data_IF_112215057109
#
_entry.id   IF_112215057109
#
_cell.length_a   1.000
_cell.length_b   1.000
_cell.length_c   1.000
_cell.angle_alpha   90.00
_cell.angle_beta   90.00
_cell.angle_gamma   90.00
#
_symmetry.space_group_name_H-M   'P 1'
#
loop_
_entity.id
_entity.type
_entity.pdbx_description
1 polymer ?
#
# COMPACT_ATOMS: atom_id res chain seq x y z
N UNK A 1 13.17 -15.59 57.49
CA UNK A 1 13.25 -14.30 56.85
C UNK A 1 14.30 -14.06 56.32
N UNK A 2 14.52 -14.58 54.81
CA UNK A 2 14.09 -13.66 53.84
C UNK A 2 15.81 -13.17 53.40
N UNK A 3 16.31 -13.14 51.83
CA UNK A 3 15.56 -13.61 50.68
C UNK A 3 16.82 -14.06 49.88
N UNK A 4 16.59 -14.76 48.82
CA UNK A 4 17.52 -15.09 47.66
C UNK A 4 17.89 -13.68 47.07
N UNK A 5 19.09 -13.37 46.53
CA UNK A 5 19.65 -12.14 45.81
C UNK A 5 20.20 -12.70 44.28
N UNK A 6 19.04 -13.03 43.71
CA UNK A 6 19.14 -13.64 42.51
C UNK A 6 19.78 -12.49 41.54
N UNK A 7 21.58 -12.49 41.05
CA UNK A 7 21.79 -11.77 39.94
C UNK A 7 20.91 -11.54 38.44
N UNK A 8 20.20 -10.57 38.89
CA UNK A 8 19.77 -9.88 37.38
C UNK A 8 20.63 -9.86 36.29
N UNK A 9 20.50 -10.83 35.39
CA UNK A 9 21.72 -10.55 34.41
C UNK A 9 20.59 -9.82 33.10
N UNK A 10 20.76 -8.58 33.40
CA UNK A 10 20.24 -7.51 31.99
C UNK A 10 20.62 -8.02 30.78
N UNK A 11 19.58 -8.61 29.87
CA UNK A 11 20.21 -9.13 28.58
C UNK A 11 19.78 -7.91 27.57
N UNK A 12 20.66 -7.06 27.34
CA UNK A 12 20.31 -5.76 26.77
C UNK A 12 19.72 -6.59 25.18
N UNK A 13 18.59 -6.86 25.04
CA UNK A 13 17.98 -6.82 23.85
C UNK A 13 18.28 -5.78 22.48
N UNK A 14 18.87 -5.63 21.90
CA UNK A 14 19.04 -5.47 20.88
C UNK A 14 17.71 -5.44 20.16
N UNK A 15 16.73 -4.74 20.06
CA UNK A 15 16.04 -4.92 19.15
C UNK A 15 16.30 -4.72 17.67
N UNK A 16 16.90 -5.82 17.25
CA UNK A 16 17.10 -6.41 15.79
C UNK A 16 15.86 -5.30 14.93
N UNK A 17 15.20 -4.17 14.87
CA UNK A 17 14.43 -3.67 13.69
C UNK A 17 15.08 -4.92 12.47
N UNK A 18 14.75 -6.00 12.11
CA UNK A 18 14.93 -7.02 11.25
C UNK A 18 14.21 -6.04 9.90
N UNK A 19 15.55 -5.05 9.13
CA UNK A 19 14.64 -4.71 7.80
C UNK A 19 14.11 -6.28 7.26
N UNK A 20 12.44 -6.19 7.39
CA UNK A 20 12.54 -7.27 6.47
C UNK A 20 12.55 -7.52 5.33
N UNK A 21 14.51 -7.82 4.77
CA UNK A 21 14.64 -8.30 3.84
C UNK A 21 14.65 -9.65 3.47
N UNK A 22 13.70 -10.18 3.82
CA UNK A 22 12.90 -11.66 3.69
C UNK A 22 12.87 -11.62 2.34
N UNK A 23 13.85 -12.71 1.31
CA UNK A 23 13.43 -12.40 -0.07
C UNK A 23 12.32 -12.31 -1.01
N UNK A 24 11.67 -10.79 -1.85
CA UNK A 24 11.39 -10.43 -2.44
C UNK A 24 11.17 -11.28 -3.36
N UNK A 25 10.46 -11.87 -3.60
CA UNK A 25 10.67 -13.12 -4.88
C UNK A 25 9.91 -12.27 -6.17
N UNK A 26 10.50 -11.24 -5.95
CA UNK A 26 10.54 -9.87 -7.35
C UNK A 26 11.77 -8.97 -7.38
N UNK A 27 11.75 -8.03 -8.34
CA UNK A 27 12.41 -7.41 -8.96
C UNK A 27 12.60 -6.39 -8.22
N UNK A 28 11.75 -5.59 -7.26
CA UNK A 28 11.43 -4.61 -6.64
C UNK A 28 12.36 -3.59 -6.02
N UNK A 29 13.25 -4.23 -5.10
CA UNK A 29 14.82 -2.98 -4.93
C UNK A 29 15.54 -2.89 -6.23
N UNK A 30 16.00 -3.88 -7.68
CA UNK A 30 16.82 -3.35 -8.36
C UNK A 30 16.01 -2.39 -9.00
N UNK A 31 14.33 -2.42 -9.50
CA UNK A 31 13.75 -1.60 -10.20
C UNK A 31 13.34 0.10 -9.35
N UNK A 32 13.77 -0.38 -8.10
CA UNK A 32 13.15 1.11 -7.44
C UNK A 32 13.98 0.86 -6.31
N UNK A 33 14.74 2.09 -5.96
CA UNK A 33 15.68 2.03 -5.24
C UNK A 33 15.30 2.46 -3.99
N UNK A 34 14.35 3.79 -3.81
CA UNK A 34 13.14 4.52 -2.96
C UNK A 34 12.74 3.15 -1.68
N UNK A 35 12.19 2.32 -2.55
CA UNK A 35 11.55 1.00 -1.79
C UNK A 35 12.44 0.07 -1.07
N UNK A 36 13.78 0.62 -1.01
CA UNK A 36 15.07 0.08 0.23
C UNK A 36 14.46 0.88 1.76
N UNK A 37 13.87 2.12 1.41
CA UNK A 37 13.66 2.90 2.76
C UNK A 37 12.21 2.34 3.28
N UNK A 38 11.60 1.29 2.48
CA UNK A 38 9.99 1.13 3.05
C UNK A 38 9.72 -0.07 3.41
N UNK A 39 8.92 -0.40 4.49
CA UNK A 39 9.08 -1.89 5.20
C UNK A 39 7.85 -2.47 4.13
N UNK A 40 7.95 -3.95 4.25
CA UNK A 40 6.94 -4.61 3.38
C UNK A 40 5.75 -5.23 4.58
N UNK A 41 4.60 -4.85 3.92
CA UNK A 41 3.41 -5.41 4.28
C UNK A 41 2.78 -5.77 4.51
N UNK A 42 2.58 -6.34 2.73
CA UNK A 42 2.33 -7.55 2.73
C UNK A 42 2.61 -8.06 1.08
N UNK A 43 2.66 -9.19 0.92
CA UNK A 43 3.08 -9.79 -0.89
C UNK A 43 1.62 -10.35 -0.89
N UNK A 44 1.37 -10.19 -1.91
CA UNK A 44 -0.19 -10.97 -2.56
C UNK A 44 0.20 -11.25 -3.76
N UNK A 45 0.30 -12.62 -3.79
CA UNK A 45 0.35 -13.69 -5.22
C UNK A 45 -1.07 -13.41 -6.17
N UNK A 46 -1.03 -12.87 -7.19
CA UNK A 46 -2.66 -12.55 -7.85
C UNK A 46 -3.21 -13.33 -8.40
N UNK A 47 -4.29 -14.38 -8.48
CA UNK A 47 -4.62 -15.86 -8.51
C UNK A 47 -5.87 -15.14 -10.12
N UNK A 48 -5.22 -15.86 -11.20
CA UNK A 48 -6.19 -15.73 -12.29
C UNK A 48 -7.52 -15.90 -12.12
N UNK A 49 -7.79 -16.86 -11.46
CA UNK A 49 -8.68 -16.87 -10.92
C UNK A 49 -8.91 -16.35 -9.59
N UNK A 50 -10.10 -15.75 -8.91
CA UNK A 50 -10.51 -15.18 -7.67
C UNK A 50 -11.28 -16.36 -7.19
N UNK A 51 -10.89 -16.34 -5.53
CA UNK A 51 -12.08 -17.35 -5.60
C UNK A 51 -13.23 -16.72 -4.53
N UNK A 52 -13.30 -15.27 -4.98
CA UNK A 52 -14.40 -14.47 -4.34
C UNK A 52 -13.90 -13.48 -2.80
N UNK A 53 -12.74 -13.26 -3.05
CA UNK A 53 -12.61 -12.11 -1.85
C UNK A 53 -13.56 -11.18 -0.58
N UNK A 54 -14.79 -11.02 -1.38
CA UNK A 54 -15.69 -10.34 -0.41
C UNK A 54 -16.42 -11.87 0.86
N UNK A 55 -15.66 -12.89 0.29
CA UNK A 55 -17.01 -13.86 1.02
C UNK A 55 -15.42 -14.80 1.98
N UNK A 56 -14.49 -14.65 1.23
CA UNK A 56 -13.50 -15.42 1.87
C UNK A 56 -12.15 -14.79 2.19
N UNK A 57 -11.66 -15.38 3.07
CA UNK A 57 -10.03 -14.41 3.28
C UNK A 57 -8.95 -14.44 2.42
N UNK A 58 -8.38 -13.21 2.31
CA UNK A 58 -7.28 -12.56 1.27
C UNK A 58 -6.15 -13.85 1.62
N UNK A 59 -5.35 -14.51 0.68
CA UNK A 59 -4.15 -15.12 0.66
C UNK A 59 -3.57 -14.51 0.09
N UNK A 60 -2.63 -13.46 1.32
CA UNK A 60 -1.47 -12.64 0.89
C UNK A 60 -0.15 -13.98 1.44
N UNK A 61 0.54 -14.26 0.36
CA UNK A 61 2.04 -14.80 1.08
C UNK A 61 2.96 -14.33 2.29
N UNK A 62 2.86 -12.67 2.08
CA UNK A 62 3.24 -12.25 3.44
C UNK A 62 2.27 -11.47 4.00
N UNK A 63 2.02 -11.45 5.31
CA UNK A 63 1.18 -10.50 5.74
C UNK A 63 2.14 -10.35 7.70
N UNK A 64 2.36 -9.05 7.36
CA UNK A 64 3.16 -8.10 8.26
C UNK A 64 2.17 -6.86 9.22
N UNK A 65 1.23 -6.87 8.76
CA UNK A 65 0.40 -6.10 9.24
C UNK A 65 -0.04 -5.69 10.99
N UNK A 66 -0.03 -6.86 11.37
CA UNK A 66 0.17 -6.60 12.85
C UNK A 66 1.32 -6.27 13.53
N UNK A 67 2.73 -5.84 12.63
CA UNK A 67 3.64 -6.03 13.22
C UNK A 67 4.05 -4.38 13.08
N UNK A 68 3.25 -3.76 11.97
CA UNK A 68 2.75 -2.09 11.88
C UNK A 68 2.17 -1.13 13.14
N UNK A 69 2.39 -0.66 14.10
CA UNK A 69 1.79 -0.11 15.04
C UNK A 69 0.30 1.06 14.44
N UNK A 70 -0.40 1.32 14.59
CA UNK A 70 -1.35 1.86 13.68
C UNK A 70 -0.74 3.40 14.30
N UNK A 71 -0.69 4.13 12.94
CA UNK A 71 -0.26 5.71 12.86
C UNK A 71 1.42 5.93 12.82
N UNK A 72 2.11 4.31 12.43
CA UNK A 72 3.37 4.37 12.79
C UNK A 72 4.12 4.33 11.22
N UNK A 73 3.33 4.75 9.88
CA UNK A 73 3.87 5.07 8.91
C UNK A 73 3.16 6.24 8.47
N UNK A 74 4.08 6.98 7.10
CA UNK A 74 3.82 8.52 6.69
C UNK A 74 3.45 8.19 5.47
N UNK A 75 3.86 7.04 4.75
CA UNK A 75 3.53 7.08 2.96
C UNK A 75 3.11 5.35 2.80
N UNK A 76 2.59 5.04 2.17
CA UNK A 76 2.20 3.97 1.32
C UNK A 76 2.46 3.88 0.55
N UNK A 77 2.81 2.47 0.02
CA UNK A 77 3.69 2.06 -1.24
C UNK A 77 2.86 0.77 -1.83
N UNK A 78 2.77 0.98 -3.44
CA UNK A 78 2.62 -0.11 -4.06
C UNK A 78 3.17 -0.81 -5.48
N UNK A 79 3.56 -1.83 -5.04
CA UNK A 79 4.50 -2.65 -6.27
C UNK A 79 4.02 -3.84 -7.47
N UNK A 80 3.43 -3.52 -8.60
CA UNK A 80 2.75 -4.51 -9.03
C UNK A 80 4.15 -5.00 -10.15
N UNK A 81 4.34 -6.40 -9.85
CA UNK A 81 5.33 -7.01 -11.19
C UNK A 81 4.28 -8.05 -12.05
N UNK A 82 4.63 -7.90 -13.30
CA UNK A 82 3.53 -8.90 -14.37
C UNK A 82 4.93 -9.73 -14.71
N UNK A 83 5.37 -10.55 -14.08
CA UNK A 83 6.05 -11.81 -15.54
C UNK A 83 5.60 -12.65 -16.26
N UNK A 84 5.85 -12.58 -17.48
CA UNK A 84 5.50 -13.59 -18.72
C UNK A 84 6.34 -13.80 -19.79
N UNK A 85 6.47 -13.06 -20.94
CA UNK A 85 7.42 -13.04 -21.74
C UNK A 85 8.25 -11.89 -21.27
N UNK A 86 7.81 -10.82 -21.17
CA UNK A 86 8.51 -9.67 -20.33
C UNK A 86 7.86 -9.81 -19.44
N UNK A 87 8.74 -8.91 -18.57
CA UNK A 87 8.28 -8.60 -16.85
C UNK A 87 8.12 -7.27 -16.99
N UNK A 88 6.89 -6.58 -16.97
CA UNK A 88 6.22 -5.44 -17.06
C UNK A 88 5.83 -4.98 -14.90
N UNK A 89 6.36 -3.90 -14.89
CA UNK A 89 6.19 -3.27 -13.28
C UNK A 89 5.80 -2.36 -13.51
N UNK A 90 5.04 -1.64 -12.05
CA UNK A 90 4.72 -0.35 -11.62
C UNK A 90 4.94 -0.05 -10.47
N UNK A 91 5.59 0.57 -9.58
CA UNK A 91 5.83 1.15 -8.44
C UNK A 91 5.07 2.73 -8.11
N UNK A 92 4.11 2.91 -7.06
CA UNK A 92 3.03 3.91 -7.05
C UNK A 92 3.82 4.10 -5.12
N UNK A 93 4.24 5.02 -5.11
CA UNK A 93 4.33 5.61 -3.34
C UNK A 93 3.47 6.75 -3.31
N UNK A 94 3.05 7.25 -2.02
CA UNK A 94 2.31 8.23 -1.66
C UNK A 94 1.80 8.53 -0.57
N UNK A 95 1.05 9.69 0.02
CA UNK A 95 1.25 9.84 1.32
C UNK A 95 0.19 8.86 1.71
N UNK A 96 -0.06 8.79 3.16
CA UNK A 96 -0.79 7.61 3.95
C UNK A 96 -2.42 7.59 4.13
N UNK A 97 -3.02 7.13 3.28
CA UNK A 97 -4.61 7.63 2.92
C UNK A 97 -5.91 6.84 4.52
N UNK A 98 -4.47 5.74 5.70
CA UNK A 98 -4.54 5.75 6.85
C UNK A 98 -3.79 5.61 7.56
N UNK A 99 -3.95 5.39 8.91
CA UNK A 99 -2.82 5.02 9.63
C UNK A 99 -3.17 3.46 10.30
N UNK A 100 -3.96 2.86 9.51
CA UNK A 100 -3.90 1.35 10.14
C UNK A 100 -3.46 0.58 8.50
N UNK A 101 -2.20 -0.15 8.99
CA UNK A 101 -1.58 -1.46 7.92
C UNK A 101 -2.61 -2.46 7.68
N UNK A 102 -3.58 -2.45 8.12
CA UNK A 102 -4.68 -3.73 8.26
C UNK A 102 -5.46 -3.00 6.92
N UNK A 103 -5.50 -2.00 6.39
CA UNK A 103 -6.50 -0.76 5.55
C UNK A 103 -5.99 -0.31 4.19
N UNK A 104 -4.92 -1.41 4.10
CA UNK A 104 -4.17 -0.53 3.05
C UNK A 104 -3.45 -2.35 1.61
N UNK A 105 -4.28 -2.87 1.82
CA UNK A 105 -4.42 -4.17 1.26
C UNK A 105 -5.44 -4.56 0.27
N UNK A 106 -5.84 -5.43 -0.48
CA UNK A 106 -7.15 -5.71 -0.93
C UNK A 106 -8.42 -5.18 0.02
N UNK A 107 -8.89 -4.39 -1.18
CA UNK A 107 -10.44 -3.77 -0.17
C UNK A 107 -11.52 -4.36 -0.37
N UNK A 108 -11.63 -5.56 0.43
CA UNK A 108 -12.64 -6.39 0.30
C UNK A 108 -13.99 -6.11 1.43
N UNK A 109 -14.75 -6.46 1.63
CA UNK A 109 -16.46 -6.45 2.42
C UNK A 109 -15.50 -6.42 3.69
N UNK A 110 -14.56 -7.61 4.67
CA UNK A 110 -14.07 -7.79 5.76
C UNK A 110 -13.38 -6.91 6.18
N UNK A 111 -11.73 -6.27 5.18
CA UNK A 111 -11.38 -5.48 5.69
C UNK A 111 -11.93 -3.68 5.85
N UNK A 112 -13.11 -3.57 5.60
CA UNK A 112 -13.93 -2.24 5.13
C UNK A 112 -13.01 -0.82 5.18
N UNK A 113 -12.29 -1.64 3.99
CA UNK A 113 -11.44 -0.49 2.89
C UNK A 113 -12.62 0.26 2.58
N UNK A 114 -12.49 1.24 1.77
CA UNK A 114 -13.15 1.72 0.70
C UNK A 114 -12.62 3.26 0.53
N UNK A 115 -11.65 3.57 -0.21
CA UNK A 115 -11.41 4.37 -0.92
C UNK A 115 -11.61 4.76 -2.36
N UNK A 116 -11.41 6.68 -2.40
CA UNK A 116 -12.24 6.81 -4.16
C UNK A 116 -11.09 8.29 -3.46
N UNK A 117 -11.25 9.46 -5.06
CA UNK A 117 -10.74 10.28 -5.48
C UNK A 117 -11.34 11.58 -4.64
N UNK A 118 -11.07 12.85 -4.20
CA UNK A 118 -11.28 14.04 -2.94
C UNK A 118 -11.93 15.26 -3.79
N UNK A 119 -13.52 15.72 -3.92
CA UNK A 119 -14.19 16.13 -3.19
C UNK A 119 -15.32 16.21 -2.82
N UNK A 120 -15.24 15.90 -2.09
CA UNK A 120 -16.88 15.19 -1.38
C UNK A 120 -17.11 13.80 -0.96
N UNK A 121 -15.88 12.90 -1.07
CA UNK A 121 -15.56 11.57 -0.46
C UNK A 121 -15.04 11.43 1.01
N UNK A 122 -14.98 10.33 1.44
CA UNK A 122 -14.35 10.00 2.83
C UNK A 122 -12.93 10.27 3.23
N UNK A 123 -12.52 11.79 2.29
CA UNK A 123 -11.30 12.20 2.14
C UNK A 123 -11.10 13.43 3.07
N UNK A 124 -10.80 13.69 3.82
CA UNK A 124 -10.73 15.01 4.50
C UNK A 124 -10.75 16.46 3.80
N UNK A 125 -11.59 17.47 4.36
CA UNK A 125 -12.04 18.51 3.50
C UNK A 125 -10.58 19.02 3.05
N UNK A 126 -10.22 19.90 2.26
CA UNK A 126 -9.02 20.33 1.53
C UNK A 126 -7.88 19.52 1.04
N UNK A 127 -8.46 18.49 1.03
CA UNK A 127 -7.31 17.03 0.47
C UNK A 127 -7.38 17.37 -1.38
N UNK A 128 -6.48 17.93 -2.06
CA UNK A 128 -7.02 17.92 -3.20
C UNK A 128 -6.39 16.59 -4.11
N UNK A 129 -6.12 15.65 -3.47
CA UNK A 129 -5.22 14.30 -4.41
C UNK A 129 -4.20 13.89 -3.34
N UNK A 130 -3.76 12.62 -3.43
CA UNK A 130 -2.56 12.37 -2.66
C UNK A 130 -1.37 13.08 -3.51
N UNK A 131 -1.56 14.27 -3.18
CA UNK A 131 -0.09 15.23 -3.25
C UNK A 131 1.27 14.34 -2.83
N UNK A 132 2.02 14.61 -3.28
CA UNK A 132 3.39 13.69 -3.38
C UNK A 132 3.91 12.49 -3.55
N UNK A 133 3.28 12.27 -4.68
CA UNK A 133 3.41 10.78 -5.43
C UNK A 133 4.28 10.57 -6.38
N UNK A 134 5.07 9.48 -6.05
CA UNK A 134 6.34 8.43 -6.92
C UNK A 134 6.08 7.83 -7.56
N UNK A 135 5.93 7.77 -9.11
CA UNK A 135 5.87 6.86 -9.73
C UNK A 135 6.70 6.24 -10.62
N UNK A 136 7.29 5.11 -10.73
CA UNK A 136 7.98 4.27 -11.65
C UNK A 136 7.58 3.44 -11.93
N UNK A 137 8.44 3.31 -13.19
CA UNK A 137 7.79 1.99 -14.58
C UNK A 137 8.36 1.43 -15.38
N UNK A 138 8.18 0.30 -16.21
CA UNK A 138 9.00 -0.18 -17.42
C UNK A 138 7.60 0.22 -18.21
N UNK A 139 6.29 0.34 -17.90
CA UNK A 139 5.57 0.06 -19.00
C UNK A 139 5.11 1.41 -20.03
N UNK A 140 5.46 1.16 -21.54
CA UNK A 140 5.26 2.16 -21.91
C UNK A 140 3.97 3.21 -21.77
N UNK A 141 3.75 4.20 -21.95
CA UNK A 141 2.67 5.47 -21.80
C UNK A 141 2.43 5.01 -20.46
N UNK A 142 3.12 4.93 -19.15
CA UNK A 142 2.74 5.32 -17.57
C UNK A 142 3.76 6.25 -17.77
N UNK A 143 3.13 7.48 -17.43
CA UNK A 143 4.08 8.89 -16.89
C UNK A 143 4.76 8.50 -15.66
N UNK A 144 5.88 8.32 -15.33
CA UNK A 144 6.75 8.03 -14.46
C UNK A 144 7.11 9.90 -14.40
N UNK A 145 7.25 9.67 -12.12
CA UNK A 145 7.94 11.45 -11.82
C UNK A 145 7.78 11.46 -10.33
N UNK A 146 8.22 12.16 -9.59
CA UNK A 146 8.15 12.24 -8.96
C UNK A 146 7.47 13.61 -7.98
N UNK A 147 6.75 13.57 -6.76
CA UNK A 147 5.72 15.08 -6.06
C UNK A 147 4.66 14.99 -7.13
N UNK A 148 4.03 13.84 -8.02
CA UNK A 148 2.73 13.93 -8.58
C UNK A 148 1.23 13.86 -7.78
N UNK A 149 0.82 15.60 -7.52
CA UNK A 149 -0.48 15.57 -7.42
C UNK A 149 -1.70 15.17 -7.74
N UNK A 150 -1.52 14.31 -8.51
CA UNK A 150 -2.73 13.55 -9.33
C UNK A 150 -3.36 12.57 -9.48
N UNK A 151 -2.44 11.55 -8.50
CA UNK A 151 -2.94 10.25 -8.01
C UNK A 151 -4.50 10.20 -7.37
N UNK A 152 -5.41 9.09 -7.70
CA UNK A 152 -6.45 9.16 -6.60
C UNK A 152 -6.59 6.89 -7.38
N UNK A 153 -7.38 7.19 -6.12
CA UNK A 153 -7.67 5.60 -5.60
C UNK A 153 -8.84 4.89 -6.10
N UNK A 154 -9.55 3.81 -6.27
CA UNK A 154 -10.74 3.58 -6.69
C UNK A 154 -10.37 2.01 -6.05
N UNK A 155 -10.87 1.69 -4.25
CA UNK A 155 -10.89 0.64 -3.84
C UNK A 155 -12.14 0.21 -3.20
N UNK A 156 -12.53 -0.49 -3.74
CA UNK A 156 -14.11 -0.81 -3.75
C UNK A 156 -14.84 -2.47 -3.55
N UNK A 157 -14.84 -2.75 -2.29
CA UNK A 157 -15.69 -4.05 -2.31
C UNK A 157 -17.02 -4.59 -3.43
N UNK A 158 -17.61 -3.22 -4.04
CA UNK A 158 -18.66 -3.30 -4.28
C UNK A 158 -18.83 -3.65 -5.89
N UNK A 159 -20.01 -3.42 -6.41
CA UNK A 159 -20.28 -3.18 -8.04
C UNK A 159 -20.26 -1.52 -8.24
N UNK A 160 -19.21 -1.10 -9.17
CA UNK A 160 -19.52 0.31 -9.26
C UNK A 160 -19.93 0.39 -11.16
N UNK A 161 -20.16 1.71 -11.74
CA UNK A 161 -20.12 2.05 -13.16
C UNK A 161 -19.65 3.31 -13.38
N UNK A 162 -19.62 3.69 -14.63
CA UNK A 162 -18.93 4.64 -15.17
C UNK A 162 -19.35 6.10 -14.98
N UNK A 163 -20.19 6.26 -14.09
CA UNK A 163 -20.44 7.92 -13.63
C UNK A 163 -19.16 8.37 -13.31
N UNK A 164 -19.32 9.81 -13.37
CA UNK A 164 -18.32 10.55 -13.06
C UNK A 164 -18.56 11.69 -11.82
N UNK A 165 -19.09 10.39 -10.67
CA UNK A 165 -19.99 11.05 -9.67
C UNK A 165 -19.00 11.84 -8.92
N UNK A 166 -17.33 11.67 -9.01
CA UNK A 166 -16.52 12.69 -7.75
C UNK A 166 -15.85 14.04 -8.99
N UNK A 167 -16.70 14.16 -10.20
CA UNK A 167 -16.11 15.18 -10.64
C UNK A 167 -14.29 15.42 -10.94
N UNK A 168 -13.91 14.25 -11.35
CA UNK A 168 -12.61 14.17 -11.71
C UNK A 168 -12.22 14.63 -13.08
N UNK A 169 -11.18 15.32 -13.05
CA UNK A 169 -11.13 16.05 -13.97
C UNK A 169 -10.41 15.39 -15.62
N UNK A 170 -10.86 14.99 -16.68
CA UNK A 170 -10.77 14.28 -17.82
C UNK A 170 -11.93 13.22 -17.42
N UNK A 171 -12.12 13.15 -16.46
CA UNK A 171 -13.11 11.55 -16.53
C UNK A 171 -14.50 11.37 -17.60
N UNK A 172 -14.48 10.12 -18.24
CA UNK A 172 -15.77 10.24 -19.03
C UNK A 172 -16.46 8.92 -18.52
N UNK A 173 -17.07 9.94 -18.02
CA UNK A 173 -19.31 9.26 -17.20
C UNK A 173 -19.57 8.03 -18.94
N UNK A 174 -19.30 7.68 -19.59
CA UNK A 174 -19.54 6.62 -20.64
C UNK A 174 -18.60 5.37 -21.07
N UNK A 175 -17.47 5.54 -20.21
CA UNK A 175 -16.55 4.43 -20.32
C UNK A 175 -15.89 4.09 -18.90
N UNK A 176 -15.34 3.22 -18.17
CA UNK A 176 -14.71 2.38 -17.78
C UNK A 176 -13.05 3.10 -17.22
N UNK A 177 -13.15 4.21 -16.69
CA UNK A 177 -11.89 4.57 -16.60
C UNK A 177 -11.41 5.30 -15.13
N UNK A 178 -10.57 6.47 -14.93
CA UNK A 178 -9.98 6.84 -13.38
C UNK A 178 -10.71 7.51 -12.63
N UNK A 179 -12.13 7.87 -13.38
CA UNK A 179 -13.03 8.73 -12.63
C UNK A 179 -14.91 8.06 -12.28
N UNK A 180 -14.61 6.67 -12.20
CA UNK A 180 -15.32 5.59 -12.07
C UNK A 180 -16.79 6.49 -10.69
N UNK A 181 -18.04 5.59 -10.62
CA UNK A 181 -18.71 6.08 -9.44
C UNK A 181 -19.60 4.72 -9.01
N UNK A 182 -20.87 5.33 -8.60
CA UNK A 182 -21.76 4.28 -7.61
C UNK A 182 -21.27 3.29 -7.36
N UNK A 183 -20.13 3.22 -6.54
CA UNK A 183 -19.65 1.95 -5.15
C UNK A 183 -19.98 2.63 -4.44
N UNK A 184 -20.39 1.43 -3.20
CA UNK A 184 -20.19 0.87 -2.09
C UNK A 184 -19.80 0.32 -1.40
N UNK A 185 -19.76 0.12 0.27
CA UNK A 185 -19.24 -0.87 0.88
C UNK A 185 -19.48 -2.39 0.84
N UNK A 186 -21.01 -2.59 0.05
CA UNK A 186 -21.15 -3.98 0.28
C UNK A 186 -20.57 -4.90 -0.73
N UNK A 187 -20.23 -6.39 -0.63
CA UNK A 187 -20.36 -7.07 -2.03
C UNK A 187 -20.49 -6.68 -3.79
N UNK A 188 -19.59 -7.16 -4.20
CA UNK A 188 -20.18 -7.00 -5.62
C UNK A 188 -18.64 -7.37 -6.73
N UNK A 189 -18.48 -6.41 -7.53
CA UNK A 189 -17.66 -6.74 -8.65
C UNK A 189 -16.15 -7.10 -8.32
N UNK A 190 -15.74 -5.51 -7.10
CA UNK A 190 -14.47 -5.59 -6.62
C UNK A 190 -13.46 -4.78 -7.36
N UNK A 191 -12.85 -3.67 -7.39
CA UNK A 191 -11.95 -2.68 -7.53
C UNK A 191 -11.01 -2.21 -6.57
N UNK A 192 -9.69 -2.38 -6.88
CA UNK A 192 -8.47 -1.99 -6.72
C UNK A 192 -7.41 -1.28 -7.82
N UNK A 193 -7.88 -0.20 -7.95
CA UNK A 193 -7.25 0.57 -8.64
C UNK A 193 -6.33 1.67 -8.06
N UNK A 194 -5.15 2.20 -8.66
CA UNK A 194 -4.56 3.66 -8.60
C UNK A 194 -4.41 4.03 -10.14
N UNK A 195 -4.69 5.29 -10.04
CA UNK A 195 -4.97 5.85 -11.19
C UNK A 195 -4.01 7.14 -11.29
N UNK A 196 -3.60 7.68 -12.05
CA UNK A 196 -3.00 9.26 -12.39
C UNK A 196 -3.59 10.19 -13.48
N UNK A 197 -5.08 10.85 -12.67
CA UNK A 197 -5.86 11.45 -13.70
C UNK A 197 -5.36 12.47 -14.34
N UNK A 198 -4.44 13.01 -14.11
CA UNK A 198 -3.71 14.37 -14.59
C UNK A 198 -2.93 14.08 -15.51
N UNK A 199 -2.62 12.72 -15.65
CA UNK A 199 -2.17 12.40 -17.16
C UNK A 199 -3.49 10.85 -17.89
N UNK A 200 -4.35 11.63 -17.21
CA UNK A 200 -5.36 10.32 -17.87
C UNK A 200 -5.13 9.09 -17.86
N UNK A 201 -4.39 8.21 -16.83
CA UNK A 201 -4.20 6.85 -16.93
C UNK A 201 -4.60 5.92 -15.50
N UNK A 202 -4.48 5.06 -15.92
CA UNK A 202 -4.70 3.77 -15.10
C UNK A 202 -2.97 3.91 -14.97
N UNK A 203 -2.95 3.42 -13.49
CA UNK A 203 -1.27 2.73 -13.43
C UNK A 203 -1.19 1.45 -12.85
N UNK A 204 -1.82 1.15 -12.41
CA UNK A 204 -2.46 -0.75 -12.46
C UNK A 204 -4.21 -0.79 -11.72
N UNK A 205 -4.54 -1.59 -12.16
CA UNK A 205 -6.14 -1.96 -11.81
C UNK A 205 -5.81 -3.68 -11.75
N UNK A 206 -6.40 -3.92 -10.39
CA UNK A 206 -7.11 -5.63 -10.09
C UNK A 206 -8.32 -5.44 -9.69
N UNK A 207 -9.47 -5.57 -10.79
CA UNK A 207 -10.85 -5.86 -10.71
C UNK A 207 -11.53 -7.44 -10.96
N UNK A 208 -12.76 -7.25 -10.59
CA UNK A 208 -13.40 -8.85 -10.79
C UNK A 208 -13.16 -9.99 -9.70
N UNK A 209 -12.63 -9.35 -8.20
CA UNK A 209 -12.36 -10.17 -7.35
C UNK A 209 -12.65 -10.98 -6.32
N UNK A 210 -14.52 -9.99 -6.19
CA UNK A 210 -14.96 -10.02 -5.24
C UNK A 210 -16.10 -11.31 -5.14
N UNK A 211 -16.42 -12.10 -6.44
CA UNK A 211 -16.90 -13.30 -6.50
C UNK A 211 -15.78 -14.39 -7.24
N UNK A 212 -16.25 -15.30 -7.54
CA UNK A 212 -15.56 -16.44 -7.75
C UNK A 212 -15.89 -16.90 -9.23
N UNK A 213 -14.60 -16.24 -10.15
CA UNK A 213 -14.52 -15.63 -11.35
C UNK A 213 -13.03 -15.26 -11.87
N UNK A 214 -12.81 -15.22 -13.25
CA UNK A 214 -11.64 -14.53 -13.95
C UNK A 214 -11.38 -13.48 -13.26
N UNK A 215 -10.28 -13.36 -12.57
CA UNK A 215 -9.86 -11.50 -12.24
C UNK A 215 -9.64 -10.98 -13.76
N UNK A 216 -9.57 -9.64 -13.53
CA UNK A 216 -9.24 -8.38 -14.36
C UNK A 216 -7.84 -7.38 -13.81
N UNK A 217 -6.72 -7.43 -14.50
CA UNK A 217 -5.69 -7.41 -13.73
C UNK A 217 -4.51 -6.58 -15.27
N UNK A 218 -3.96 -5.22 -14.73
CA UNK A 218 -3.20 -4.55 -15.47
C UNK A 218 -2.48 -3.47 -15.20
N UNK A 219 -1.27 -3.05 -16.11
CA UNK A 219 -0.20 -1.81 -15.69
C UNK A 219 -0.49 -0.77 -17.02
N UNK A 220 -0.82 0.17 -16.79
CA UNK A 220 -1.13 1.69 -17.75
C UNK A 220 -2.20 1.47 -18.16
N UNK A 221 -2.66 2.71 -18.95
CA UNK A 221 -4.39 2.20 -19.57
C UNK A 221 -4.44 0.55 -20.56
N UNK A 222 -5.78 0.24 -20.25
CA UNK A 222 -5.60 -0.73 -21.39
C UNK A 222 -5.49 -0.39 -23.40
N UNK A 223 -5.52 -1.48 -24.02
CA UNK A 223 -4.90 -0.95 -25.38
C UNK A 223 -6.84 -0.58 -26.01
N UNK A 224 -6.72 0.22 -26.59
CA UNK A 224 -8.25 1.11 -26.99
C UNK A 224 -8.32 2.40 -27.07
N UNK A 225 -7.73 3.12 -26.58
CA UNK A 225 -7.56 4.23 -26.65
C UNK A 225 -8.45 5.49 -25.94
N UNK A 226 -8.39 6.30 -26.29
CA UNK A 226 -9.58 7.12 -25.58
C UNK A 226 -11.28 6.47 -25.51
N UNK A 227 -11.64 7.02 -24.40
CA UNK A 227 -13.27 6.63 -24.98
C UNK A 227 -13.36 4.57 -25.14
N UNK A 228 -12.48 4.31 -24.78
CA UNK A 228 -12.97 2.55 -24.55
C UNK A 228 -12.54 2.37 -22.85
N UNK A 229 -12.92 1.18 -22.13
CA UNK A 229 -12.80 1.36 -20.68
C UNK A 229 -11.29 1.21 -20.76
N UNK A 230 -10.52 2.39 -19.93
CA UNK A 230 -9.00 2.33 -19.83
C UNK A 230 -8.54 1.82 -18.46
N UNK A 231 -9.43 1.12 -17.29
CA UNK A 231 -9.03 0.96 -16.08
C UNK A 231 -9.12 -0.96 -16.35
N UNK A 232 -9.34 -1.34 -17.07
CA UNK A 232 -9.39 -3.18 -17.37
C UNK A 232 -10.64 -3.67 -17.02
N UNK A 233 -11.12 -3.06 -16.46
CA UNK A 233 -12.85 -3.37 -15.56
C UNK A 233 -13.85 -4.22 -17.23
N UNK A 234 -14.21 -5.49 -17.14
CA UNK A 234 -14.60 -5.93 -17.92
C UNK A 234 -13.64 -6.92 -18.94
N UNK A 235 -11.79 -6.38 -18.79
CA UNK A 235 -10.89 -7.08 -19.55
C UNK A 235 -10.10 -8.36 -18.68
N UNK A 236 -10.83 -9.56 -18.93
CA UNK A 236 -10.11 -10.92 -18.36
C UNK A 236 -9.37 -11.78 -19.34
N UNK A 237 -8.92 -11.15 -20.45
CA UNK A 237 -7.97 -11.36 -21.61
C UNK A 237 -6.31 -11.00 -21.29
N UNK A 238 -6.02 -10.33 -19.98
CA UNK A 238 -5.03 -9.64 -19.52
C UNK A 238 -4.04 -10.89 -19.43
N UNK A 239 -5.12 -11.11 -17.56
CA UNK A 239 -4.10 -11.67 -16.42
C UNK A 239 -3.90 -13.49 -16.59
N UNK A 240 -4.06 -14.11 -17.89
CA UNK A 240 -3.42 -15.12 -17.81
C UNK A 240 -2.44 -15.16 -18.93
N UNK A 241 -1.56 -14.23 -19.00
CA UNK A 241 -0.69 -13.73 -20.31
C UNK A 241 0.56 -13.96 -19.31
N UNK A 242 0.80 -13.54 -17.77
CA UNK A 242 1.64 -13.71 -17.21
C UNK A 242 1.69 -15.22 -16.53
N UNK A 243 3.02 -15.50 -16.06
CA UNK A 243 3.26 -16.51 -15.15
C UNK A 243 3.34 -16.28 -13.94
N UNK A 244 4.08 -14.96 -13.38
CA UNK A 244 3.72 -14.52 -11.85
C UNK A 244 3.25 -13.32 -11.95
N UNK A 245 2.28 -13.02 -11.17
CA UNK A 245 1.21 -11.35 -10.58
C UNK A 245 1.76 -11.58 -9.42
N UNK A 246 2.45 -10.84 -8.58
CA UNK A 246 2.81 -10.59 -7.43
C UNK A 246 2.41 -8.75 -7.29
N UNK A 247 1.73 -8.69 -6.15
CA UNK A 247 0.94 -6.62 -5.85
C UNK A 247 1.96 -7.19 -4.51
N UNK A 248 2.80 -6.12 -4.10
CA UNK A 248 3.86 -5.78 -2.79
C UNK A 248 2.94 -4.08 -2.24
N UNK A 249 2.86 -4.46 -0.74
CA UNK A 249 2.31 -3.24 -0.44
C UNK A 249 3.16 -2.62 0.93
N UNK A 250 3.81 -1.73 1.16
CA UNK A 250 4.94 -1.52 1.20
C UNK A 250 4.49 -0.44 2.37
N UNK A 251 5.18 0.65 3.53
CA UNK A 251 4.74 1.50 3.92
C UNK A 251 6.16 2.06 4.60
N UNK A 252 6.25 3.74 4.70
CA UNK A 252 7.40 4.35 5.15
C UNK A 252 6.99 4.53 6.46
N UNK A 253 7.39 3.20 7.27
CA UNK A 253 7.69 4.02 8.97
C UNK A 253 7.94 4.98 9.43
N UNK A 254 7.89 5.64 9.90
CA UNK A 254 9.02 6.82 10.77
C UNK A 254 9.64 6.03 11.62
N UNK A 255 10.79 6.29 11.58
CA UNK A 255 12.12 5.73 12.32
C UNK A 255 11.87 6.39 13.63
N UNK A 256 11.53 4.92 14.44
CA UNK A 256 12.20 5.79 15.54
C UNK A 256 12.73 6.39 15.72
N UNK A 257 12.54 7.74 16.35
CA UNK A 257 13.31 8.79 16.98
C UNK A 257 13.97 7.94 18.15
N UNK A 258 15.37 8.08 18.08
CA UNK A 258 15.98 7.10 18.59
C UNK A 258 15.81 7.37 20.37
N UNK A 259 15.37 6.52 21.14
CA UNK A 259 14.15 6.83 22.24
C UNK A 259 15.47 7.21 23.19
N UNK A 260 15.18 8.55 24.01
CA UNK A 260 16.39 9.00 24.68
C UNK A 260 16.24 8.08 26.15
N UNK A 261 17.30 7.22 26.03
CA UNK A 261 17.63 6.29 26.73
C UNK A 261 17.70 7.32 27.87
N UNK A 262 16.77 7.69 29.28
CA UNK A 262 16.69 8.27 30.32
C UNK A 262 18.33 7.45 31.31
N UNK A 263 19.21 7.83 30.85
CA UNK A 263 20.70 6.84 31.67
C UNK A 263 20.08 7.84 32.73
N UNK A 264 19.01 7.07 33.89
CA UNK A 264 19.50 7.23 35.25
C UNK A 264 20.52 6.78 35.72
N UNK A 265 21.53 7.81 35.88
CA UNK A 265 22.23 8.22 36.51
C UNK A 265 22.63 7.54 38.24
N UNK A 266 23.57 6.27 37.59
CA UNK A 266 23.98 5.86 39.40
C UNK A 266 24.96 6.95 39.85
N UNK A 267 24.54 7.75 40.42
CA UNK A 267 25.11 8.98 41.26
C UNK A 267 25.62 8.19 42.53
N UNK A 268 26.71 7.78 42.54
CA UNK A 268 27.87 7.33 43.82
C UNK A 268 27.40 8.06 45.02
N UNK A 269 27.33 7.73 45.77
CA UNK A 269 27.62 8.26 47.02
C UNK A 269 28.41 8.25 48.03
N UNK A 270 29.55 9.53 47.64
CA UNK A 270 30.72 9.83 47.98
C UNK A 270 30.81 10.33 49.22
N UNK A 271 31.25 9.37 50.15
CA UNK A 271 31.53 9.79 51.40
C UNK A 271 32.50 10.81 51.78
N UNK A 272 32.23 11.94 52.09
CA UNK A 272 32.64 13.04 52.74
C UNK A 272 33.74 13.21 53.85
N UNK A 273 34.38 13.04 53.83
CA UNK A 273 35.74 12.49 54.75
C UNK A 273 36.15 14.09 55.40
N UNK A 274 35.62 14.69 56.94
CA UNK A 274 36.03 16.27 57.56
C UNK A 274 37.24 15.79 57.73
N UNK A 275 38.53 17.05 57.27
CA UNK A 275 39.88 16.97 57.83
C UNK A 275 39.21 18.67 58.36
N UNK A 276 39.52 18.63 59.44
CA UNK A 276 39.83 20.03 59.88
C UNK A 276 41.21 20.53 60.54
N UNK A 277 42.10 21.20 60.09
CA UNK A 277 42.96 21.49 60.35
C UNK A 277 42.64 22.97 61.05
N UNK A 278 43.10 23.17 62.23
CA UNK A 278 43.67 24.34 63.41
C UNK A 278 42.53 25.43 62.99
#
# INVERSE_FOLDING_TARGET
>A
MGNLSMRALAVLGMLAVTTVNEARGTSLLANVPEAGSYTLVYEFPVPVNSPGWNTVPVAYSIDNHALIGNGAFSRVAYYLELAGQTTDWVYVSMDAFTGDAGKIGLPNVSSGEFYHYGVGGNMPAGWDGHADANIFSNVPGVVTGTGIGTVNLEFWPSNYGQSNDYGVPGGNGGAFDFADGGAGTSAGHGAMQIHNYGAQQTLFAYNAWGAARTSELGIGNQPGGAGTNTDWTFNTANIGRYDIRTLQILVLTAVPEPSTVLVLGLGGLLLRRRVNRD
#
